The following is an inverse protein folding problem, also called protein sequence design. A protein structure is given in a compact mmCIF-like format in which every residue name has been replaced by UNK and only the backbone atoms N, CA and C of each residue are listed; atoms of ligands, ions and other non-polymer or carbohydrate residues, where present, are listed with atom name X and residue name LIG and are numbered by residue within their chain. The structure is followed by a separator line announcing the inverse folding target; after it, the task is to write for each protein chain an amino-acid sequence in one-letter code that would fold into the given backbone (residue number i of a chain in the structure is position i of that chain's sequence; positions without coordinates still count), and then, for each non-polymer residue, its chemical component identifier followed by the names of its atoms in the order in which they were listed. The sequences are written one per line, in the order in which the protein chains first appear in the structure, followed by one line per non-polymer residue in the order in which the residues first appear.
data_IF_649063920592
#
_entry.id   IF_649063920592
#
_cell.length_a   1.000
_cell.length_b   1.000
_cell.length_c   1.000
_cell.angle_alpha   90.00
_cell.angle_beta   90.00
_cell.angle_gamma   90.00
#
_symmetry.space_group_name_H-M   'P 1'
#
loop_
_entity.id
_entity.type
_entity.pdbx_description
1 polymer ?
#
# COMPACT_ATOMS: atom_id res chain seq x y z
N UNK A 1 -0.70 15.04 -14.83
CA UNK A 1 -1.05 16.15 -13.98
C UNK A 1 0.52 16.39 -13.08
N UNK A 2 0.89 17.09 -12.71
CA UNK A 2 2.22 17.30 -12.20
C UNK A 2 2.29 17.06 -10.92
N UNK A 3 1.83 16.93 -10.01
CA UNK A 3 1.23 16.81 -8.55
C UNK A 3 0.33 16.38 -8.22
N UNK A 4 0.11 15.67 -6.72
CA UNK A 4 -1.14 15.56 -6.10
C UNK A 4 -1.95 16.27 -5.51
N UNK A 5 -1.32 18.01 -5.67
CA UNK A 5 -2.52 19.30 -5.21
C UNK A 5 -2.90 19.54 -6.43
N UNK A 6 -1.95 19.63 -7.44
CA UNK A 6 -2.77 19.66 -9.00
C UNK A 6 -4.12 19.15 -9.31
N UNK A 7 -3.66 17.66 -8.90
CA UNK A 7 -4.51 16.40 -9.36
C UNK A 7 -5.70 16.97 -8.09
N UNK A 8 -5.62 16.94 -7.06
CA UNK A 8 -6.99 17.35 -5.94
C UNK A 8 -7.27 18.47 -6.41
N UNK A 9 -7.23 19.80 -6.83
CA UNK A 9 -7.29 21.08 -7.79
C UNK A 9 -8.31 20.77 -8.66
N UNK A 10 -7.79 19.80 -9.74
CA UNK A 10 -8.58 19.08 -10.88
C UNK A 10 -10.12 18.58 -10.15
N UNK A 11 -9.63 17.60 -9.40
CA UNK A 11 -10.65 16.90 -8.66
C UNK A 11 -11.78 17.99 -7.79
N UNK A 12 -11.37 18.81 -7.62
CA UNK A 12 -12.47 19.91 -7.04
C UNK A 12 -13.35 20.63 -8.03
N UNK A 13 -12.41 20.87 -9.22
CA UNK A 13 -13.09 21.64 -10.30
C UNK A 13 -14.10 20.54 -10.74
N UNK A 14 -13.84 19.85 -11.24
CA UNK A 14 -14.74 18.86 -11.88
C UNK A 14 -16.13 18.09 -11.22
N UNK A 15 -15.91 17.94 -10.06
CA UNK A 15 -17.05 17.76 -8.84
C UNK A 15 -16.73 16.53 -8.51
N UNK A 16 -18.03 15.83 -7.49
CA UNK A 16 -17.84 15.43 -6.58
C UNK A 16 -17.37 13.47 -6.77
N UNK A 17 -17.46 13.41 -8.00
CA UNK A 17 -16.83 11.87 -8.00
C UNK A 17 -15.83 11.82 -8.66
N UNK A 18 -14.76 12.90 -8.72
CA UNK A 18 -13.47 13.11 -9.07
C UNK A 18 -12.71 13.20 -7.57
N UNK A 19 -11.60 12.06 -7.78
CA UNK A 19 -10.49 11.58 -7.10
C UNK A 19 -9.26 11.35 -7.00
N UNK A 20 -8.72 11.58 -6.19
CA UNK A 20 -6.57 11.41 -6.86
C UNK A 20 -6.73 10.21 -6.54
N UNK A 21 -5.72 9.39 -7.41
CA UNK A 21 -5.45 8.29 -6.79
C UNK A 21 -4.04 8.63 -6.73
N UNK A 22 -3.23 7.83 -5.62
CA UNK A 22 -1.82 8.25 -5.33
C UNK A 22 -1.19 7.00 -6.11
N UNK A 23 -0.15 7.20 -6.86
CA UNK A 23 1.15 6.36 -7.11
C UNK A 23 2.10 6.97 -6.09
N UNK A 24 2.63 5.39 -5.65
CA UNK A 24 3.94 5.58 -5.01
C UNK A 24 5.09 5.92 -5.54
N UNK A 25 5.49 5.31 -6.72
CA UNK A 25 6.10 5.61 -7.47
C UNK A 25 6.24 7.11 -8.22
N UNK A 26 5.36 8.14 -8.35
CA UNK A 26 5.17 9.28 -9.17
C UNK A 26 5.28 10.49 -8.26
N UNK A 27 5.72 10.78 -7.31
CA UNK A 27 6.44 11.55 -6.37
C UNK A 27 7.97 12.39 -7.04
N UNK A 28 8.27 13.51 -6.78
CA UNK A 28 9.41 13.74 -6.43
C UNK A 28 9.74 13.11 -5.04
N UNK A 29 11.35 12.92 -5.09
CA UNK A 29 12.19 12.34 -3.83
C UNK A 29 12.13 13.16 -3.19
N UNK A 30 11.77 12.48 -2.05
CA UNK A 30 11.63 13.46 -0.23
C UNK A 30 10.05 13.65 -0.10
N UNK A 31 9.25 13.45 -1.17
CA UNK A 31 8.09 13.84 -0.81
C UNK A 31 7.20 12.72 0.16
N UNK A 32 6.70 13.71 1.74
CA UNK A 32 6.04 12.65 2.48
C UNK A 32 4.73 12.13 1.60
N UNK A 33 4.64 10.87 1.29
CA UNK A 33 3.21 10.48 0.99
C UNK A 33 1.86 10.18 2.01
N UNK A 34 2.80 9.91 3.02
CA UNK A 34 1.66 9.45 3.80
C UNK A 34 0.83 10.80 4.29
N UNK A 35 1.45 11.73 4.38
CA UNK A 35 0.55 13.13 5.01
C UNK A 35 -0.15 13.30 3.44
N UNK A 36 0.24 13.31 2.38
CA UNK A 36 -0.55 13.44 0.84
C UNK A 36 -1.72 12.65 1.24
N UNK A 37 -1.75 10.91 1.67
CA UNK A 37 -3.16 10.22 2.28
C UNK A 37 -3.64 10.88 3.26
N UNK A 38 -3.06 11.10 4.41
CA UNK A 38 -3.85 12.06 4.94
C UNK A 38 -4.49 13.62 4.36
N UNK A 39 -4.04 14.64 4.10
CA UNK A 39 -4.94 15.76 3.56
C UNK A 39 -5.99 15.08 2.18
N UNK A 40 -5.82 13.85 1.49
CA UNK A 40 -6.69 13.16 0.52
C UNK A 40 -7.95 13.03 1.49
N UNK A 41 -7.68 12.04 2.52
CA UNK A 41 -8.69 11.54 3.64
C UNK A 41 -9.93 12.42 4.04
N UNK A 42 -8.79 13.80 5.11
CA UNK A 42 -9.77 14.67 5.07
C UNK A 42 -10.14 15.26 4.41
N UNK A 43 -10.00 15.53 3.18
CA UNK A 43 -10.61 16.42 1.86
C UNK A 43 -11.67 15.13 1.27
N UNK A 44 -12.15 14.03 1.80
CA UNK A 44 -12.91 13.17 1.36
C UNK A 44 -12.48 12.66 -0.14
N UNK A 45 -11.17 13.07 -1.13
CA UNK A 45 -10.75 12.70 -2.40
C UNK A 45 -9.44 11.94 -2.66
N UNK A 46 -9.58 10.86 -1.61
CA UNK A 46 -8.84 9.53 -2.25
C UNK A 46 -9.44 8.82 -2.92
N UNK A 47 -9.16 8.39 -3.84
CA UNK A 47 -9.80 7.32 -4.55
C UNK A 47 -8.79 6.23 -4.31
N UNK A 48 -7.75 5.83 -4.77
CA UNK A 48 -7.09 4.87 -4.60
C UNK A 48 -5.57 5.49 -4.92
N UNK A 49 -4.79 3.78 -4.58
CA UNK A 49 -3.43 3.93 -5.05
C UNK A 49 -3.40 2.60 -6.31
N UNK A 50 -2.00 3.42 -6.84
CA UNK A 50 -1.28 2.35 -7.77
C UNK A 50 0.28 2.19 -6.39
N UNK A 51 -0.26 0.86 -5.34
CA UNK A 51 0.95 0.15 -4.96
C UNK A 51 2.41 -0.21 -5.47
N UNK A 52 3.75 0.54 -5.61
CA UNK A 52 4.85 0.03 -6.13
C UNK A 52 5.98 0.35 -4.97
N UNK A 53 7.02 0.16 -5.56
CA UNK A 53 8.01 0.65 -4.83
C UNK A 53 8.96 1.58 -5.11
N UNK A 54 9.90 3.05 -4.78
CA UNK A 54 10.63 3.24 -5.92
C UNK A 54 11.87 3.28 -4.92
N UNK A 55 13.16 4.06 -5.33
CA UNK A 55 14.23 3.88 -4.88
C UNK A 55 14.89 5.07 -5.56
N UNK A 56 14.88 4.78 -6.91
CA UNK A 56 15.69 6.37 -7.65
C UNK A 56 15.06 6.64 -8.58
N UNK A 57 13.52 6.51 -8.86
CA UNK A 57 12.87 7.08 -10.35
C UNK A 57 11.53 6.47 -9.77
N UNK A 58 10.81 6.35 -10.79
CA UNK A 58 9.48 5.30 -11.52
C UNK A 58 9.89 4.12 -11.79
N UNK A 59 10.16 2.77 -10.67
CA UNK A 59 11.04 2.05 -10.38
C UNK A 59 10.22 0.78 -10.75
N UNK A 60 9.06 1.36 -9.90
CA UNK A 60 7.81 0.12 -9.90
C UNK A 60 8.29 -1.60 -9.13
N UNK A 61 9.13 -1.26 -8.36
CA UNK A 61 9.38 -1.95 -7.58
C UNK A 61 8.40 -3.25 -6.59
N UNK A 62 9.15 -4.07 -6.16
CA UNK A 62 7.76 -4.44 -5.58
C UNK A 62 7.54 -4.04 -4.27
N UNK A 63 6.36 -3.26 -3.98
CA UNK A 63 5.54 -2.65 -2.67
C UNK A 63 5.96 -3.45 -1.29
N UNK A 64 6.52 -2.07 -0.60
CA UNK A 64 7.47 -2.20 0.36
C UNK A 64 8.75 -2.59 0.67
N UNK A 65 9.31 -2.58 -0.56
CA UNK A 65 10.94 -3.04 -0.52
C UNK A 65 11.93 -2.23 -0.30
N UNK A 66 11.65 -1.04 -0.54
CA UNK A 66 12.49 0.25 -0.54
C UNK A 66 12.56 1.11 1.18
N UNK A 67 11.10 1.05 1.19
CA UNK A 67 10.60 1.63 2.53
C UNK A 67 9.50 0.97 2.95
N UNK A 68 9.53 -0.11 3.79
CA UNK A 68 8.26 -0.77 4.67
C UNK A 68 7.75 0.50 5.77
N UNK A 69 8.65 0.99 6.25
CA UNK A 69 8.29 1.84 7.22
C UNK A 69 7.34 3.08 6.56
N UNK A 70 7.69 3.20 5.68
CA UNK A 70 6.67 4.39 4.36
C UNK A 70 5.28 3.35 4.32
N UNK A 71 5.10 2.33 3.65
CA UNK A 71 3.90 1.87 3.59
C UNK A 71 3.31 1.59 4.81
N UNK A 72 4.22 1.35 5.92
CA UNK A 72 3.14 1.27 7.06
C UNK A 72 2.52 2.15 7.60
N UNK A 73 3.90 3.19 7.35
CA UNK A 73 3.07 4.93 7.50
C UNK A 73 1.59 5.04 6.80
N UNK A 74 1.59 4.86 5.59
CA UNK A 74 0.69 5.00 4.65
C UNK A 74 -1.02 4.38 5.29
N UNK A 75 -0.60 3.01 5.71
CA UNK A 75 -1.60 1.58 5.75
C UNK A 75 -2.36 2.69 7.30
N UNK A 76 -1.24 3.27 8.29
CA UNK A 76 -1.69 3.66 9.79
C UNK A 76 -2.47 5.14 9.21
N UNK A 77 -2.51 5.50 8.11
CA UNK A 77 -3.73 6.64 8.27
C UNK A 77 -4.86 6.25 7.34
N UNK A 78 -5.21 5.41 6.28
CA UNK A 78 -6.44 4.70 6.27
C UNK A 78 -6.94 3.86 7.30
N UNK A 79 -6.45 3.36 8.21
CA UNK A 79 -6.46 2.06 9.38
C UNK A 79 -6.98 3.23 10.61
N UNK A 80 -6.51 3.98 10.45
CA UNK A 80 -7.15 5.49 11.51
C UNK A 80 -8.10 5.79 10.83
N UNK A 81 -8.55 6.28 9.49
CA UNK A 81 -9.46 6.70 8.93
C UNK A 81 -10.78 5.65 8.86
N UNK A 82 -10.40 4.31 8.33
CA UNK A 82 -11.24 3.34 8.07
C UNK A 82 -11.82 3.17 9.74
N UNK A 83 -11.56 3.60 10.79
CA UNK A 83 -11.94 3.30 12.16
C UNK A 83 -12.08 4.46 13.57
N UNK A 84 -11.83 5.92 12.66
CA UNK A 84 -12.19 6.84 13.25
C UNK A 84 -13.55 7.27 13.27
N UNK A 85 -13.69 8.30 14.14
CA UNK A 85 -15.25 8.65 14.02
C UNK A 85 -15.87 9.60 13.53
N UNK A 86 -15.02 10.12 12.64
CA UNK A 86 -15.51 11.07 11.74
C UNK A 86 -16.35 10.57 10.42
N UNK A 87 -17.63 10.14 10.16
CA UNK A 87 -18.15 9.42 8.90
C UNK A 87 -18.05 9.74 7.15
N UNK A 88 -17.81 10.78 6.97
CA UNK A 88 -17.13 10.85 5.87
C UNK A 88 -15.76 10.90 5.63
N UNK A 89 -14.88 10.44 6.54
CA UNK A 89 -13.67 10.25 6.39
C UNK A 89 -13.35 8.74 6.29
N UNK A 90 -14.05 8.34 6.96
CA UNK A 90 -14.19 6.69 7.14
C UNK A 90 -15.16 6.11 6.06
N UNK A 91 -15.86 6.94 5.71
CA UNK A 91 -16.49 6.30 4.35
C UNK A 91 -15.32 6.49 3.12
N UNK A 92 -15.03 7.46 2.73
CA UNK A 92 -13.70 7.72 2.23
C UNK A 92 -12.89 6.24 1.90
N UNK A 93 -12.37 6.32 3.31
CA UNK A 93 -11.24 5.44 3.36
C UNK A 93 -11.95 4.22 2.91
N UNK A 94 -12.88 3.69 3.55
CA UNK A 94 -13.53 2.21 2.85
C UNK A 94 -14.16 1.92 1.95
N UNK A 95 -14.07 3.46 1.04
CA UNK A 95 -13.98 3.00 -0.31
C UNK A 95 -13.05 3.12 -1.40
N UNK A 96 -11.76 3.42 -1.03
CA UNK A 96 -10.07 3.27 -1.73
C UNK A 96 -10.03 2.14 -2.51
N UNK A 97 -9.70 2.25 -3.60
CA UNK A 97 -9.22 1.47 -4.69
C UNK A 97 -7.43 0.91 -4.69
N UNK A 98 -7.53 -0.31 -3.89
CA UNK A 98 -6.08 -0.97 -3.78
C UNK A 98 -5.77 -1.70 -4.89
N UNK A 99 -4.85 -0.96 -5.84
CA UNK A 99 -3.98 -1.52 -7.00
C UNK A 99 -2.80 -1.93 -6.77
N UNK A 100 -2.24 -2.66 -7.13
CA UNK A 100 -0.53 -3.28 -7.76
C UNK A 100 0.04 -2.74 -8.76
N UNK A 101 0.90 -1.42 -8.95
CA UNK A 101 1.75 -1.09 -9.89
C UNK A 101 2.81 -1.66 -10.60
N UNK A 102 3.28 -2.42 -9.83
CA UNK A 102 4.45 -3.69 -9.76
C UNK A 102 4.54 -4.14 -11.34
N UNK A 103 5.44 -3.41 -11.89
CA UNK A 103 5.70 -4.14 -13.28
C UNK A 103 7.37 -4.35 -13.75
N UNK A 104 8.62 -4.76 -12.63
CA UNK A 104 9.46 -5.27 -13.02
C UNK A 104 9.69 -6.05 -13.40
N UNK A 105 10.51 -6.58 -14.52
CA UNK A 105 10.97 -7.65 -14.99
C UNK A 105 11.63 -8.67 -14.86
N UNK A 106 12.17 -8.71 -13.84
CA UNK A 106 13.14 -9.75 -13.96
C UNK A 106 13.09 -11.20 -12.72
N UNK A 107 11.80 -10.49 -12.14
CA UNK A 107 11.06 -11.65 -10.97
C UNK A 107 10.37 -12.06 -11.94
N UNK A 108 9.61 -13.32 -11.44
CA UNK A 108 8.58 -14.09 -12.02
C UNK A 108 7.08 -13.22 -11.44
N UNK A 109 6.22 -12.74 -12.85
CA UNK A 109 5.24 -11.49 -12.53
C UNK A 109 4.31 -12.66 -11.43
N UNK A 110 3.58 -13.18 -11.77
CA UNK A 110 2.62 -13.82 -10.62
C UNK A 110 3.03 -13.97 -8.56
N UNK A 111 4.36 -14.19 -8.88
CA UNK A 111 4.91 -14.75 -7.46
C UNK A 111 5.34 -13.13 -7.13
N UNK A 112 5.89 -11.87 -8.05
CA UNK A 112 5.98 -10.39 -7.32
C UNK A 112 4.67 -9.95 -6.85
N UNK A 113 3.82 -10.07 -7.84
CA UNK A 113 2.32 -9.74 -7.27
C UNK A 113 2.01 -10.38 -5.92
N UNK A 114 2.06 -11.64 -5.93
CA UNK A 114 1.66 -11.88 -4.90
C UNK A 114 2.67 -11.25 -3.50
N UNK A 115 3.63 -11.60 -3.41
CA UNK A 115 4.75 -10.95 -2.77
C UNK A 115 4.40 -9.27 -2.40
N UNK A 116 4.24 -8.10 -3.38
CA UNK A 116 3.33 -7.33 -3.13
C UNK A 116 2.40 -7.07 -2.37
N UNK A 117 1.30 -8.38 -2.31
CA UNK A 117 -0.04 -8.26 -1.99
C UNK A 117 0.39 -9.00 -0.18
N UNK A 118 1.68 -9.78 -0.14
CA UNK A 118 1.42 -9.99 1.39
C UNK A 118 2.46 -8.76 2.14
N UNK A 119 3.27 -7.93 1.31
CA UNK A 119 3.84 -6.78 1.94
C UNK A 119 2.80 -6.28 2.42
N UNK A 120 1.80 -5.19 1.35
CA UNK A 120 0.41 -4.95 1.81
C UNK A 120 -0.41 -5.29 3.17
N UNK A 121 -0.59 -6.84 3.19
CA UNK A 121 -1.46 -6.95 4.34
C UNK A 121 -0.49 -7.16 5.55
N UNK A 122 0.91 -7.40 5.60
CA UNK A 122 1.76 -7.00 6.42
C UNK A 122 2.07 -5.58 7.26
N UNK A 123 2.01 -4.69 6.42
CA UNK A 123 1.72 -3.12 6.34
C UNK A 123 0.25 -3.22 7.52
N UNK A 124 -1.04 -3.30 7.06
CA UNK A 124 -2.54 -3.46 7.19
C UNK A 124 -2.39 -3.58 8.72
N UNK A 125 -1.44 -4.95 8.72
CA UNK A 125 -2.43 -6.07 9.89
C UNK A 125 -1.14 -5.34 11.11
N UNK A 126 0.19 -4.41 10.90
CA UNK A 126 0.76 -3.39 11.62
C UNK A 126 -0.32 -2.65 12.13
N UNK A 127 -0.68 -1.66 10.70
CA UNK A 127 -1.10 -0.27 11.30
C UNK A 127 -2.60 -0.81 12.18
N UNK A 128 -2.95 -2.19 11.97
CA UNK A 128 -4.50 -2.44 13.35
C UNK A 128 -4.02 -2.38 15.01
N UNK A 129 -2.35 -2.36 15.09
CA UNK A 129 -1.53 -2.66 16.06
C UNK A 129 -1.52 -0.82 16.96
N UNK A 130 -1.69 -0.45 15.84
CA UNK A 130 -1.44 0.65 16.59
C UNK A 130 -2.24 1.58 17.52
N UNK A 131 -1.83 1.76 18.80
CA UNK A 131 -2.54 2.54 19.42
C UNK A 131 -3.05 3.98 19.43
N UNK A 132 -4.22 3.80 19.22
CA UNK A 132 -4.68 5.33 18.66
C UNK A 132 -4.68 6.25 19.92
N UNK A 133 -5.19 5.58 20.77
CA UNK A 133 -5.30 6.80 21.85
C UNK A 133 -4.18 7.24 22.54
N UNK A 134 -3.41 6.42 22.65
CA UNK A 134 -1.39 6.77 22.87
C UNK A 134 -0.79 7.33 21.91
N UNK A 135 -0.86 7.76 20.66
CA UNK A 135 -0.77 8.17 19.53
C UNK A 135 -1.20 9.52 19.63
N UNK A 136 -2.67 9.59 19.47
CA UNK A 136 -3.56 11.18 19.99
C UNK A 136 -3.15 11.73 21.26
N UNK A 137 -2.87 11.39 22.20
CA UNK A 137 -2.59 12.16 23.41
C UNK A 137 -0.81 12.55 23.21
N UNK A 138 -0.33 11.61 22.34
CA UNK A 138 1.02 12.61 22.44
C UNK A 138 1.28 13.05 21.41
N UNK A 139 0.52 13.70 20.09
CA UNK A 139 0.27 14.39 18.96
C UNK A 139 -0.19 15.51 19.79
N UNK A 140 -1.48 15.51 20.89
CA UNK A 140 -1.73 17.02 21.51
C UNK A 140 -1.02 17.61 22.54
N UNK A 141 -0.47 16.55 22.85
CA UNK A 141 1.31 17.40 23.64
C UNK A 141 2.26 17.74 23.02
N UNK A 142 2.36 17.67 21.83
CA UNK A 142 3.20 17.91 21.08
C UNK A 142 4.67 17.16 21.55
N UNK A 143 4.56 15.94 22.14
CA UNK A 143 5.44 14.85 21.89
C UNK A 143 5.64 13.74 21.51
N UNK A 144 6.83 13.90 20.30
CA UNK A 144 7.12 13.77 18.79
C UNK A 144 8.12 12.23 18.75
N UNK A 145 8.49 12.02 20.03
CA UNK A 145 9.09 10.65 20.58
C UNK A 145 7.88 9.89 20.79
N UNK A 146 7.49 10.39 21.53
CA UNK A 146 6.57 9.32 22.35
C UNK A 146 5.16 8.60 21.09
N UNK A 147 4.86 9.70 20.23
CA UNK A 147 3.73 9.74 18.84
C UNK A 147 4.73 8.47 18.38
N UNK A 148 6.28 8.56 18.04
CA UNK A 148 7.39 7.82 17.34
C UNK A 148 7.33 6.40 17.51
N UNK A 149 7.39 6.88 19.17
CA UNK A 149 7.60 4.97 19.61
C UNK A 149 6.40 4.45 19.75
N UNK A 150 5.14 5.07 19.46
CA UNK A 150 3.74 4.14 19.45
C UNK A 150 3.85 3.85 18.03
N UNK A 151 3.99 4.63 16.59
CA UNK A 151 4.32 3.83 15.67
C UNK A 151 5.20 2.83 15.31
N UNK A 152 6.48 2.74 15.97
CA UNK A 152 7.26 2.14 16.18
C UNK A 152 7.37 0.72 16.60
N UNK A 153 6.26 0.86 17.67
CA UNK A 153 6.15 -0.42 18.51
C UNK A 153 5.02 -1.12 17.44
N UNK A 154 4.17 -0.71 16.65
CA UNK A 154 3.82 -1.46 16.22
C UNK A 154 4.07 -1.64 15.00
N UNK A 155 4.91 -1.45 14.28
CA UNK A 155 5.98 -1.46 13.01
C UNK A 155 6.34 -3.11 13.20
N UNK A 156 7.47 -2.82 14.51
CA UNK A 156 8.38 -4.22 14.99
C UNK A 156 7.46 -5.45 15.36
N UNK A 157 6.47 -5.65 15.86
CA UNK A 157 5.98 -6.44 15.94
C UNK A 157 5.06 -7.33 15.16
N UNK A 158 5.51 -8.98 15.17
CA UNK A 158 5.46 -9.80 14.24
C UNK A 158 4.25 -10.27 14.28
N UNK A 159 3.93 -10.12 13.03
CA UNK A 159 2.15 -10.13 12.61
C UNK A 159 2.36 -11.90 11.22
N UNK A 160 3.12 -12.59 10.78
CA UNK A 160 3.25 -13.53 10.86
C UNK A 160 2.20 -14.47 10.56
N UNK A 161 2.62 -15.01 11.49
CA UNK A 161 1.39 -15.95 12.27
C UNK A 161 -0.45 -15.46 12.12
N UNK A 162 -0.91 -14.23 12.91
CA UNK A 162 -2.14 -13.94 12.29
C UNK A 162 -2.55 -13.95 11.32
N UNK A 163 -1.64 -13.28 10.44
CA UNK A 163 -2.12 -13.50 8.84
C UNK A 163 -2.20 -14.32 8.57
N UNK A 164 -1.13 -15.43 8.74
CA UNK A 164 -1.35 -17.07 8.29
C UNK A 164 -2.60 -17.70 8.51
N UNK A 165 -3.08 -17.27 9.87
CA UNK A 165 -4.75 -17.85 10.86
C UNK A 165 -5.71 -16.97 9.82
N UNK A 166 -5.62 -15.92 9.78
CA UNK A 166 -6.44 -14.99 9.07
C UNK A 166 -6.67 -15.56 7.12
N UNK A 167 -5.72 -16.15 7.03
CA UNK A 167 -5.55 -16.32 5.29
C UNK A 167 -6.22 -17.82 5.57
N UNK A 168 -5.89 -18.79 6.35
CA UNK A 168 -6.64 -20.33 6.39
C UNK A 168 -7.85 -20.21 6.96
N UNK A 169 -8.48 -19.54 7.58
CA UNK A 169 -9.56 -18.81 7.94
C UNK A 169 -10.64 -18.44 6.78
N UNK A 170 -9.66 -17.78 5.97
CA UNK A 170 -10.42 -17.07 4.72
C UNK A 170 -10.60 -18.07 3.63
N UNK A 171 -9.70 -19.91 3.52
CA UNK A 171 -9.99 -20.15 2.77
C UNK A 171 -8.65 -19.76 1.58
N UNK A 172 -7.88 -19.45 2.00
CA UNK A 172 -6.54 -18.87 1.20
C UNK A 172 -5.59 -19.58 1.55
N UNK A 173 -4.20 -20.20 0.72
CA UNK A 173 -3.17 -20.93 1.38
C UNK A 173 -2.50 -19.80 2.29
N UNK A 174 -1.74 -20.25 3.69
CA UNK A 174 -0.86 -19.40 4.44
C UNK A 174 0.58 -19.10 4.11
N UNK A 175 0.39 -19.68 2.79
CA UNK A 175 1.90 -19.56 2.16
C UNK A 175 1.28 -19.68 0.73
N UNK A 176 0.77 -18.27 0.34
CA UNK A 176 0.38 -18.28 -1.30
C UNK A 176 1.44 -18.31 -2.21
N UNK A 177 3.00 -18.41 -1.96
CA UNK A 177 3.84 -18.26 -2.73
C UNK A 177 4.40 -19.44 -2.90
N UNK A 178 4.35 -20.59 -1.87
CA UNK A 178 4.74 -21.91 -2.13
C UNK A 178 3.85 -22.62 -2.41
N UNK A 179 2.11 -22.38 -2.27
CA UNK A 179 1.07 -22.84 -2.70
C UNK A 179 0.96 -22.89 -4.65
N UNK A 180 1.24 -21.36 -4.99
CA UNK A 180 1.44 -20.92 -6.46
C UNK A 180 2.39 -21.67 -6.89
N UNK A 181 4.10 -21.84 -6.59
CA UNK A 181 4.86 -22.61 -7.37
C UNK A 181 3.84 -24.11 -6.91
N UNK A 182 4.08 -24.75 -5.93
CA UNK A 182 3.46 -26.05 -6.07
C UNK A 182 2.21 -26.59 -6.86
N UNK A 183 1.38 -25.33 -7.10
CA UNK A 183 0.65 -25.76 -8.21
C UNK A 183 1.05 -26.03 -10.17
N UNK A 184 2.14 -25.83 -10.14
CA UNK A 184 2.24 -26.12 -11.45
C UNK A 184 1.52 -25.11 -12.65
N UNK A 185 1.23 -23.49 -11.99
CA UNK A 185 0.52 -23.29 -12.91
C UNK A 185 1.44 -22.48 -13.82
N UNK A 186 2.56 -22.17 -13.51
CA UNK A 186 3.94 -21.42 -14.43
C UNK A 186 4.04 -22.51 -15.74
N UNK A 187 4.05 -23.67 -15.08
CA UNK A 187 4.56 -24.80 -16.70
C UNK A 187 3.55 -25.15 -17.30
N UNK A 188 2.25 -24.90 -17.01
CA UNK A 188 1.13 -25.16 -17.95
C UNK A 188 0.75 -23.74 -18.88
N UNK A 189 1.06 -22.57 -17.86
CA UNK A 189 0.75 -21.67 -18.80
C UNK A 189 1.97 -21.21 -20.02
N UNK A 190 2.87 -21.57 -19.48
CA UNK A 190 4.47 -21.74 -20.60
C UNK A 190 3.85 -22.95 -21.68
N UNK A 191 3.39 -23.97 -21.41
CA UNK A 191 3.53 -24.82 -22.09
C UNK A 191 2.42 -24.98 -23.17
N UNK A 192 1.05 -23.79 -22.97
CA UNK A 192 -0.24 -23.46 -23.57
C UNK A 192 -0.12 -21.95 -24.13
N UNK A 193 0.65 -20.99 -23.51
CA UNK A 193 0.76 -20.07 -24.29
C UNK A 193 2.46 -19.78 -24.53
N UNK A 194 2.99 -20.29 -24.47
CA UNK A 194 4.97 -20.24 -24.91
C UNK A 194 5.68 -19.04 -23.84
N UNK A 195 6.64 -19.35 -23.94
CA UNK A 195 6.87 -18.01 -23.05
C UNK A 195 7.45 -16.45 -23.89
N UNK A 196 6.56 -15.82 -23.69
CA UNK A 196 7.18 -14.45 -23.78
C UNK A 196 8.56 -14.22 -24.20
N UNK A 197 8.68 -14.15 -25.48
CA UNK A 197 9.94 -13.75 -25.75
C UNK A 197 10.27 -12.14 -26.16
N UNK A 198 11.06 -11.67 -24.99
CA UNK A 198 11.03 -10.49 -24.82
C UNK A 198 11.17 -9.33 -25.54
N UNK A 199 10.08 -8.51 -25.24
CA UNK A 199 9.63 -7.34 -25.73
C UNK A 199 8.75 -6.23 -24.88
N UNK A 200 9.72 -5.49 -24.17
CA UNK A 200 8.80 -4.87 -23.41
C UNK A 200 9.28 -3.89 -22.00
N UNK A 201 10.77 -4.63 -22.21
CA UNK A 201 11.97 -3.67 -21.35
C UNK A 201 11.97 -2.45 -21.65
N UNK A 202 11.99 -1.23 -20.84
CA UNK A 202 12.16 -0.03 -21.00
C UNK A 202 13.83 -0.09 -21.49
N UNK A 203 13.92 1.00 -22.33
CA UNK A 203 15.36 0.95 -23.04
C UNK A 203 16.53 1.46 -22.01
N UNK A 204 17.13 0.51 -21.11
CA UNK A 204 18.16 1.20 -20.57
C UNK A 204 19.41 1.85 -20.74
#
# INVERSE_FOLDING_TARGET
LFDWGAALTHCLAVGPKAQVLVDLGHHAQGTNIEAIVAFLLDEGRLGGFHFNARRYADDDLIVGTTNPFELFAIYSELVGAEHGDHPAIRANAQGVAYMIDQSHNIEPKVEAMLQSVLNCQEAYAKALLVDRERLAAAQARGDVLEAYRTLADAFRTDVRDPIREAREAMGVPADPIAAHRASGYLERATATRGTATGGGGYPT
#
